data_IF_825550434551
#
_entry.id   IF_825550434551
#
_cell.length_a   1.000
_cell.length_b   1.000
_cell.length_c   1.000
_cell.angle_alpha   90.00
_cell.angle_beta   90.00
_cell.angle_gamma   90.00
#
_symmetry.space_group_name_H-M   'P 1'
#
loop_
_entity.id
_entity.type
_entity.pdbx_description
1 polymer ?
#
# COMPACT_ATOMS: atom_id res chain seq x y z
N UNK A 1 -28.23 -47.34 6.34
CA UNK A 1 -27.36 -46.70 5.49
C UNK A 1 -28.01 -45.58 5.11
N UNK A 2 -28.00 -44.83 5.73
CA UNK A 2 -28.72 -43.20 5.60
C UNK A 2 -27.77 -42.46 6.05
N UNK A 3 -26.78 -42.63 7.17
CA UNK A 3 -25.68 -41.51 8.22
C UNK A 3 -25.03 -40.96 7.76
N UNK A 4 -24.63 -41.42 6.65
CA UNK A 4 -22.74 -40.66 5.90
C UNK A 4 -23.26 -39.85 5.09
N UNK A 5 -24.53 -39.67 4.34
CA UNK A 5 -24.75 -38.08 3.66
C UNK A 5 -25.30 -37.05 4.16
N UNK A 6 -25.33 -37.06 5.36
CA UNK A 6 -25.98 -35.64 6.59
C UNK A 6 -24.76 -35.26 6.95
N UNK A 7 -23.34 -36.02 7.17
CA UNK A 7 -22.45 -35.75 7.77
C UNK A 7 -21.74 -34.46 6.99
N UNK A 8 -21.67 -34.98 5.41
CA UNK A 8 -21.26 -34.74 3.91
C UNK A 8 -21.85 -33.05 3.58
N UNK A 9 -23.24 -33.27 3.65
CA UNK A 9 -23.79 -31.85 3.44
C UNK A 9 -23.76 -31.09 4.73
N UNK A 10 -24.11 -30.92 5.97
CA UNK A 10 -23.50 -30.33 7.00
C UNK A 10 -22.46 -29.63 6.91
N UNK A 11 -21.36 -30.74 6.92
CA UNK A 11 -19.97 -29.81 6.84
C UNK A 11 -19.62 -29.15 5.88
N UNK A 12 -20.42 -29.28 4.08
CA UNK A 12 -20.12 -28.95 3.41
C UNK A 12 -20.93 -27.04 3.62
N UNK A 13 -22.02 -27.27 3.97
CA UNK A 13 -22.82 -26.05 4.39
C UNK A 13 -22.14 -25.36 5.83
N UNK A 14 -21.33 -25.81 6.25
CA UNK A 14 -20.33 -24.60 6.99
C UNK A 14 -19.12 -24.73 6.79
N UNK A 15 -18.50 -25.01 6.11
CA UNK A 15 -17.39 -24.40 5.02
C UNK A 15 -17.89 -23.21 4.12
N UNK A 16 -19.12 -23.21 3.06
CA UNK A 16 -20.04 -22.61 2.83
C UNK A 16 -20.44 -21.24 3.68
N UNK A 17 -21.04 -21.27 4.50
CA UNK A 17 -21.01 -20.23 5.70
C UNK A 17 -19.95 -19.31 6.38
N UNK A 18 -18.84 -19.91 6.25
CA UNK A 18 -17.10 -19.57 6.72
C UNK A 18 -16.69 -18.54 5.28
N UNK A 19 -17.44 -18.56 4.16
CA UNK A 19 -17.12 -17.59 3.12
C UNK A 19 -17.97 -16.68 2.94
N UNK A 20 -18.88 -16.07 4.15
CA UNK A 20 -19.08 -14.71 4.13
C UNK A 20 -18.30 -13.49 3.79
N UNK A 21 -17.78 -13.11 2.27
CA UNK A 21 -17.17 -12.15 1.69
C UNK A 21 -17.03 -10.98 2.53
N UNK A 22 -16.89 -10.57 3.66
CA UNK A 22 -16.24 -9.69 4.87
C UNK A 22 -16.11 -8.22 3.77
N UNK A 23 -16.86 -7.95 3.51
CA UNK A 23 -16.91 -6.26 3.40
C UNK A 23 -15.99 -5.40 3.12
N UNK A 24 -15.55 -4.70 2.91
CA UNK A 24 -14.00 -3.95 3.49
C UNK A 24 -14.74 -2.66 3.35
N UNK A 25 -13.98 -2.25 4.71
CA UNK A 25 -14.34 -0.62 5.09
C UNK A 25 -13.83 0.43 4.13
N UNK A 26 -14.08 1.75 4.05
CA UNK A 26 -13.51 1.96 3.55
C UNK A 26 -12.09 2.96 3.37
N UNK A 27 -11.65 2.80 4.39
CA UNK A 27 -10.06 3.04 5.11
C UNK A 27 -9.27 1.56 4.81
N UNK A 28 -9.77 0.23 4.81
CA UNK A 28 -8.80 -0.81 4.42
C UNK A 28 -8.79 -1.04 2.39
N UNK A 29 -9.96 -0.42 1.90
CA UNK A 29 -10.29 0.03 0.82
C UNK A 29 -8.88 1.09 0.53
N UNK A 30 -8.90 2.33 0.95
CA UNK A 30 -7.77 3.76 0.52
C UNK A 30 -6.50 3.14 1.36
N UNK A 31 -6.42 2.14 2.57
CA UNK A 31 -5.00 1.70 2.62
C UNK A 31 -4.70 0.80 1.41
N UNK A 32 -5.59 0.24 0.83
CA UNK A 32 -4.83 -0.73 -0.44
C UNK A 32 -4.66 0.00 -1.33
N UNK A 33 -5.21 1.26 -2.32
CA UNK A 33 -4.96 2.55 -2.69
C UNK A 33 -3.08 2.65 -2.14
N UNK A 34 -3.12 3.75 -1.16
CA UNK A 34 -2.39 4.17 -0.62
C UNK A 34 -1.03 2.84 -0.76
N UNK A 35 -1.04 1.43 -0.30
CA UNK A 35 0.05 0.57 -1.09
C UNK A 35 -0.08 0.28 -2.14
N UNK A 36 -0.52 0.25 -3.01
CA UNK A 36 -0.53 0.43 -4.32
C UNK A 36 -0.27 1.59 -4.78
N UNK A 37 0.34 2.78 -4.42
CA UNK A 37 0.87 3.98 -4.87
C UNK A 37 2.23 3.82 -3.71
N UNK A 38 2.47 3.40 -3.27
CA UNK A 38 4.05 3.21 -2.71
C UNK A 38 4.88 1.96 -3.61
N UNK A 39 3.83 1.18 -3.93
CA UNK A 39 4.57 0.03 -4.91
C UNK A 39 5.04 1.22 -6.57
N UNK A 40 4.24 1.71 -6.84
CA UNK A 40 3.90 2.19 -7.90
C UNK A 40 5.53 3.72 -7.81
N UNK A 41 4.99 3.87 -6.52
CA UNK A 41 6.44 5.05 -6.41
C UNK A 41 7.67 4.47 -6.51
N UNK A 42 7.58 3.30 -5.59
CA UNK A 42 9.36 2.55 -5.66
C UNK A 42 9.58 2.18 -7.36
N UNK A 43 8.93 1.83 -8.17
CA UNK A 43 9.15 1.57 -9.29
C UNK A 43 9.84 2.70 -10.46
N UNK A 44 8.78 3.93 -10.05
CA UNK A 44 9.35 4.85 -10.69
C UNK A 44 9.79 5.70 -10.11
N UNK A 45 10.58 5.82 -8.78
CA UNK A 45 11.87 6.26 -8.09
C UNK A 45 12.99 5.13 -8.65
N UNK A 46 12.96 4.29 -8.42
CA UNK A 46 13.97 3.19 -9.01
C UNK A 46 14.57 3.57 -10.50
N UNK A 47 13.63 3.70 -11.54
CA UNK A 47 13.71 4.37 -12.53
C UNK A 47 14.03 4.98 -12.79
N UNK A 48 13.95 6.20 -12.56
CA UNK A 48 14.22 7.73 -11.87
C UNK A 48 15.58 7.59 -12.14
N UNK A 49 16.10 7.17 -10.80
CA UNK A 49 17.40 6.92 -10.26
C UNK A 49 18.39 6.12 -11.31
N UNK A 50 17.81 5.29 -12.36
CA UNK A 50 18.39 4.54 -12.85
C UNK A 50 19.09 5.44 -14.50
N UNK A 51 17.71 6.09 -14.43
CA UNK A 51 17.97 7.45 -15.48
C UNK A 51 18.98 8.69 -15.59
N UNK A 52 18.45 9.09 -14.45
CA UNK A 52 18.98 10.74 -13.72
C UNK A 52 20.03 10.30 -12.55
N UNK A 53 20.57 9.45 -12.37
CA UNK A 53 21.26 9.52 -10.96
C UNK A 53 20.86 9.55 -9.67
N UNK A 54 21.31 9.12 -8.60
CA UNK A 54 20.49 9.66 -7.20
C UNK A 54 20.57 11.09 -7.03
N UNK A 55 21.05 12.26 -7.47
CA UNK A 55 20.92 13.61 -7.75
C UNK A 55 19.65 13.92 -8.08
N UNK A 56 18.76 13.11 -8.86
CA UNK A 56 17.13 13.66 -9.12
C UNK A 56 16.15 13.44 -7.55
N UNK A 57 16.66 12.66 -6.81
CA UNK A 57 15.78 12.33 -5.83
C UNK A 57 16.16 13.43 -4.88
N UNK A 58 14.57 14.65 -4.46
CA UNK A 58 14.27 15.66 -4.24
C UNK A 58 14.38 15.27 -2.62
N UNK A 59 14.39 14.45 -1.98
CA UNK A 59 14.40 13.85 -0.62
C UNK A 59 16.08 13.67 -0.27
N UNK A 60 16.20 14.98 0.66
CA UNK A 60 17.80 14.87 1.01
C UNK A 60 18.22 13.19 1.85
N UNK A 61 17.44 12.85 2.59
CA UNK A 61 17.95 12.28 3.37
C UNK A 61 17.62 10.76 2.35
N UNK A 62 17.02 10.95 1.54
CA UNK A 62 16.45 9.02 0.97
C UNK A 62 17.75 9.23 -0.01
N UNK A 63 18.01 10.03 -0.46
CA UNK A 63 19.36 10.35 -1.93
C UNK A 63 20.62 10.42 -0.60
N UNK A 64 21.01 10.68 0.47
CA UNK A 64 21.70 9.80 1.48
C UNK A 64 22.02 8.75 1.72
N UNK A 65 21.09 8.22 1.65
CA UNK A 65 20.93 6.50 1.94
C UNK A 65 21.14 5.64 0.62
N UNK A 66 20.52 6.17 -0.40
CA UNK A 66 20.97 5.70 -1.73
C UNK A 66 22.26 5.59 -2.13
N UNK A 67 22.94 6.81 -1.90
CA UNK A 67 23.79 6.84 -1.81
C UNK A 67 25.71 5.76 -1.19
N UNK A 68 24.54 5.85 0.10
CA UNK A 68 25.62 4.09 1.05
C UNK A 68 25.30 3.47 1.13
N UNK A 69 23.58 3.45 0.76
CA UNK A 69 23.56 1.82 0.49
C UNK A 69 22.92 1.14 -0.67
N UNK A 70 23.24 1.86 -1.29
CA UNK A 70 22.33 1.61 -2.68
C UNK A 70 20.62 2.03 -2.67
N UNK A 71 20.45 2.20 -4.32
CA UNK A 71 19.25 2.43 -4.76
C UNK A 71 18.01 1.51 -4.04
N UNK A 72 18.38 0.14 -4.67
CA UNK A 72 17.44 -0.61 -4.45
C UNK A 72 17.00 -1.27 -3.11
N UNK A 73 18.16 -1.30 -2.05
CA UNK A 73 17.70 -2.02 -0.79
C UNK A 73 17.23 -0.67 0.07
N UNK A 74 17.44 0.63 0.02
CA UNK A 74 16.89 1.60 0.40
C UNK A 74 15.61 1.83 -0.03
N UNK A 75 15.10 1.86 -1.41
CA UNK A 75 13.99 1.65 -1.43
C UNK A 75 12.96 0.56 -0.80
N UNK A 76 13.59 0.00 -1.02
CA UNK A 76 12.76 -1.83 -0.05
C UNK A 76 12.34 -1.31 1.12
N UNK A 77 13.65 -1.02 1.93
CA UNK A 77 13.18 -0.54 3.54
C UNK A 77 12.15 0.49 3.58
N UNK A 78 12.46 1.56 2.76
CA UNK A 78 11.91 3.22 2.78
C UNK A 78 10.20 2.63 2.89
N UNK A 79 10.19 1.55 1.64
CA UNK A 79 8.40 1.38 1.08
C UNK A 79 8.00 0.49 2.59
N UNK A 80 9.07 -0.96 2.66
CA UNK A 80 8.15 -1.71 3.43
C UNK A 80 7.39 -0.55 5.06
N UNK A 81 8.86 0.02 5.23
CA UNK A 81 8.30 0.77 6.25
C UNK A 81 6.63 1.40 6.66
N UNK A 82 6.66 1.95 5.19
CA UNK A 82 5.42 2.86 4.52
C UNK A 82 4.28 2.23 4.67
N UNK A 83 4.20 0.79 3.96
CA UNK A 83 3.03 -0.43 4.31
C UNK A 83 2.89 -0.88 5.60
N UNK A 84 4.09 -1.02 5.84
CA UNK A 84 3.62 -1.17 7.53
C UNK A 84 2.87 -0.36 8.55
N UNK A 85 3.59 0.96 8.39
CA UNK A 85 2.61 2.23 8.63
C UNK A 85 1.59 2.73 8.12
N UNK A 86 1.18 2.13 6.92
CA UNK A 86 -0.56 1.94 6.67
C UNK A 86 -1.64 1.24 7.60
N UNK A 87 -0.57 -0.04 7.54
CA UNK A 87 -1.31 -1.23 8.21
C UNK A 87 -1.21 -0.70 9.62
N UNK A 88 -0.55 -0.37 10.24
CA UNK A 88 -0.98 0.38 11.61
C UNK A 88 -2.33 1.10 12.08
N UNK A 89 -1.86 1.93 10.56
CA UNK A 89 -3.07 3.43 10.82
C UNK A 89 -4.38 2.78 10.64
N UNK A 90 -4.35 2.21 9.53
CA UNK A 90 -5.20 0.95 9.12
C UNK A 90 -6.21 0.72 10.76
N UNK A 91 -5.21 -0.25 11.86
CA UNK A 91 -5.93 -0.45 12.87
C UNK A 91 -5.88 0.47 13.70
N UNK A 92 -5.50 1.38 13.68
CA UNK A 92 -5.73 2.48 14.71
C UNK A 92 -6.94 3.02 14.19
N UNK A 93 -7.37 3.37 13.41
CA UNK A 93 -8.40 3.98 12.52
C UNK A 93 -9.79 3.13 13.12
N UNK A 94 -9.45 1.88 12.83
CA UNK A 94 -10.65 0.86 13.48
C UNK A 94 -10.92 1.30 15.14
N UNK A 95 -10.04 1.80 16.19
CA UNK A 95 -10.41 1.49 16.97
C UNK A 95 -10.81 3.06 17.06
N UNK A 96 -10.64 4.12 16.86
CA UNK A 96 -11.09 5.24 16.87
C UNK A 96 -12.55 5.89 16.09
N UNK A 97 -12.59 5.04 15.49
CA UNK A 97 -14.00 5.38 14.14
C UNK A 97 -14.27 6.79 13.99
N UNK A 98 -13.46 7.44 13.53
CA UNK A 98 -13.45 8.79 13.51
C UNK A 98 -13.53 9.22 11.65
N UNK A 99 -15.01 9.85 11.85
CA UNK A 99 -14.98 10.15 10.51
C UNK A 99 -13.73 11.30 9.72
N UNK A 100 -13.13 12.30 10.96
CA UNK A 100 -12.12 12.92 10.39
C UNK A 100 -10.91 12.40 10.20
N UNK A 101 -10.53 11.18 10.95
CA UNK A 101 -9.51 10.17 10.34
C UNK A 101 -9.81 9.78 9.04
N UNK A 102 -11.11 9.10 8.73
CA UNK A 102 -11.48 8.75 6.96
C UNK A 102 -10.84 9.72 6.01
N UNK A 103 -11.41 11.26 6.17
CA UNK A 103 -11.24 12.14 5.43
C UNK A 103 -9.51 12.35 5.21
N UNK A 104 -8.48 12.16 6.45
CA UNK A 104 -7.45 12.87 6.41
C UNK A 104 -6.76 11.38 5.47
N UNK A 105 -7.31 10.08 5.93
CA UNK A 105 -6.72 9.02 5.21
C UNK A 105 -6.87 9.30 3.82
N UNK A 106 -8.09 9.69 3.23
CA UNK A 106 -8.12 10.38 1.57
C UNK A 106 -7.82 11.21 1.42
N UNK A 107 -7.02 12.23 1.96
CA UNK A 107 -6.13 13.40 1.50
C UNK A 107 -5.00 13.65 1.47
N UNK A 108 -4.39 12.47 2.70
CA UNK A 108 -2.80 11.98 2.37
C UNK A 108 -2.53 11.01 1.23
N UNK A 109 -3.89 9.79 0.96
CA UNK A 109 -3.72 9.05 -0.48
C UNK A 109 -3.79 10.29 -1.41
N UNK A 110 -4.76 11.06 -1.99
CA UNK A 110 -4.56 11.92 -2.65
C UNK A 110 -3.22 12.62 -2.80
N UNK A 111 -3.42 13.32 -1.96
CA UNK A 111 -1.77 13.97 -1.96
C UNK A 111 -0.12 13.25 -2.06
N UNK A 112 -0.03 12.21 -1.68
CA UNK A 112 0.63 10.98 -2.07
C UNK A 112 0.92 10.61 -3.64
N UNK A 113 0.00 10.62 -4.56
CA UNK A 113 -0.26 10.36 -5.54
C UNK A 113 -0.25 11.30 -6.19
N UNK A 114 -0.51 12.93 -6.00
CA UNK A 114 -0.30 14.11 -6.90
C UNK A 114 1.46 14.29 -6.49
N UNK A 115 2.15 14.50 -5.45
CA UNK A 115 2.97 14.96 -5.03
C UNK A 115 4.38 13.76 -5.02
N UNK A 116 4.23 12.48 -5.21
CA UNK A 116 5.37 11.33 -5.31
C UNK A 116 5.03 10.79 -6.07
N UNK A 117 3.91 9.93 -6.19
CA UNK A 117 3.83 9.12 -7.86
C UNK A 117 4.01 9.98 -9.07
N UNK A 118 2.97 10.93 -9.11
CA UNK A 118 2.53 12.04 -10.47
C UNK A 118 4.17 12.38 -10.93
N UNK A 119 4.86 13.45 -10.06
CA UNK A 119 6.16 13.67 -10.79
C UNK A 119 7.54 13.43 -11.56
N UNK A 120 7.22 11.75 -10.89
CA UNK A 120 8.23 10.98 -11.38
C UNK A 120 7.18 10.24 -12.56
N UNK A 121 6.34 10.04 -13.01
CA UNK A 121 5.33 9.19 -13.86
C UNK A 121 5.53 10.80 -14.89
N UNK A 122 5.57 11.87 -14.77
CA UNK A 122 5.30 13.06 -15.65
C UNK A 122 6.97 13.23 -16.65
N UNK A 123 7.85 12.97 -15.12
CA UNK A 123 9.81 13.35 -16.05
C UNK A 123 9.96 11.85 -16.58
N UNK A 124 9.65 10.87 -16.31
CA UNK A 124 9.79 9.46 -16.86
C UNK A 124 9.09 9.72 -18.26
N UNK A 125 7.89 9.95 -18.41
CA UNK A 125 7.16 10.11 -19.89
C UNK A 125 6.97 10.74 -20.74
N UNK A 126 7.51 12.22 -20.40
CA UNK A 126 7.70 13.21 -21.06
C UNK A 126 8.75 14.21 -21.18
N UNK A 127 9.82 13.87 -20.36
CA UNK A 127 11.88 13.99 -20.15
C UNK A 127 12.04 13.13 -21.14
#
# INVERSE_FOLDING_TARGET
MILSGTYTAAAATRISAKFEVRKLSTTEVIGCVIILFQILDALFTNLGMLRFGTSAEGNALLRSLMELFGVAPTLSIAKSAAVVGVWLAIGLEKKVNSLFVKVLFGGVALLYGLLAVLPWAVILFFS
#
